data_IF_711274699530
#
_entry.id   IF_711274699530
#
_cell.length_a   1.000
_cell.length_b   1.000
_cell.length_c   1.000
_cell.angle_alpha   90.00
_cell.angle_beta   90.00
_cell.angle_gamma   90.00
#
_symmetry.space_group_name_H-M   'P 1'
#
loop_
_entity.id
_entity.type
_entity.pdbx_description
1 polymer ?
#
# COMPACT_ATOMS: atom_id res chain seq x y z
N UNK A 1 29.50 -0.71 -0.47
CA UNK A 1 29.58 0.46 0.88
C UNK A 1 29.42 -0.25 2.02
N UNK A 2 30.05 0.33 3.42
CA UNK A 2 30.26 -0.51 4.68
C UNK A 2 28.40 -0.24 5.28
N UNK A 3 28.13 -0.98 5.67
CA UNK A 3 26.79 -0.61 6.09
C UNK A 3 27.23 -0.65 7.86
N UNK A 4 28.13 -0.91 8.69
CA UNK A 4 28.34 -1.31 9.94
C UNK A 4 28.70 -0.50 10.40
N UNK A 5 28.86 1.18 9.97
CA UNK A 5 29.04 2.57 10.58
C UNK A 5 27.72 3.00 10.49
N UNK A 6 27.16 2.91 10.04
CA UNK A 6 25.32 3.78 10.36
C UNK A 6 24.02 3.37 11.35
N UNK A 7 23.91 4.21 11.92
CA UNK A 7 22.89 4.02 12.95
C UNK A 7 21.68 3.90 12.70
N UNK A 8 21.37 2.74 12.30
CA UNK A 8 20.15 2.04 11.87
C UNK A 8 19.03 1.98 12.81
N UNK A 9 17.81 2.48 12.63
CA UNK A 9 16.62 2.57 13.13
C UNK A 9 15.74 2.11 12.13
N UNK A 10 15.05 0.70 12.93
CA UNK A 10 14.11 -0.44 12.82
C UNK A 10 12.70 0.07 13.06
N UNK A 11 11.90 0.07 12.33
CA UNK A 11 10.53 0.07 12.74
C UNK A 11 9.24 -0.59 12.50
N UNK A 12 8.84 -1.10 13.27
CA UNK A 12 7.49 -2.59 12.95
C UNK A 12 5.93 -1.69 12.08
N UNK A 13 5.96 -2.52 10.69
CA UNK A 13 4.79 -1.94 10.10
C UNK A 13 3.77 -2.82 10.74
N UNK A 14 2.21 -2.89 10.13
CA UNK A 14 1.80 -4.04 10.31
C UNK A 14 0.52 -3.87 8.75
N UNK A 15 0.12 -4.82 8.64
CA UNK A 15 -0.43 -5.07 7.82
C UNK A 15 -2.50 -4.50 8.60
N UNK A 16 -2.83 -3.98 7.99
CA UNK A 16 -4.31 -3.15 8.42
C UNK A 16 -5.31 -4.86 8.53
N UNK A 17 -5.38 -5.41 7.31
CA UNK A 17 -5.99 -6.96 7.07
C UNK A 17 -5.65 -8.23 7.18
N UNK A 18 -6.59 -9.04 8.27
CA UNK A 18 -6.58 -10.15 8.14
C UNK A 18 -6.41 -10.95 6.69
N UNK A 19 -6.30 -12.18 6.97
CA UNK A 19 -5.99 -13.03 5.91
C UNK A 19 -7.58 -13.56 5.18
N UNK A 20 -8.86 -13.02 6.07
CA UNK A 20 -10.06 -12.98 5.65
C UNK A 20 -10.45 -11.64 5.07
N UNK A 21 -9.80 -10.63 5.32
CA UNK A 21 -9.88 -9.38 4.81
C UNK A 21 -10.54 -8.78 5.42
N UNK A 22 -10.49 -8.94 7.29
CA UNK A 22 -11.14 -8.12 8.03
C UNK A 22 -9.90 -7.01 9.00
N UNK A 23 -10.87 -6.19 9.13
CA UNK A 23 -9.95 -5.06 10.05
C UNK A 23 -9.23 -5.80 11.07
N UNK A 24 -8.27 -5.66 11.59
CA UNK A 24 -7.11 -6.30 12.90
C UNK A 24 -7.86 -5.24 13.86
N UNK A 25 -7.26 -5.55 15.12
CA UNK A 25 -7.63 -4.92 15.93
C UNK A 25 -6.08 -3.67 16.28
N UNK A 26 -6.38 -2.62 15.38
CA UNK A 26 -5.17 -1.40 15.08
C UNK A 26 -5.18 -1.04 16.14
N UNK A 27 -5.73 -0.95 17.09
CA UNK A 27 -5.28 -0.24 18.21
C UNK A 27 -4.55 -0.33 19.52
N UNK A 28 -4.65 -2.08 19.25
CA UNK A 28 -3.76 -2.66 20.37
C UNK A 28 -2.66 -2.59 19.67
N UNK A 29 -2.44 -3.19 18.43
CA UNK A 29 -1.18 -2.62 17.62
C UNK A 29 -0.46 -2.04 18.23
N UNK A 30 -0.89 -0.85 17.23
CA UNK A 30 -0.49 0.62 17.41
C UNK A 30 0.16 0.96 18.96
N UNK A 31 -0.36 0.14 20.45
CA UNK A 31 -0.17 -0.12 21.72
C UNK A 31 0.69 -0.76 22.01
N UNK A 32 0.85 -1.79 21.20
CA UNK A 32 2.24 -2.97 21.39
C UNK A 32 3.64 -2.48 20.72
N UNK A 33 3.30 -1.30 20.09
CA UNK A 33 4.76 -0.56 19.62
C UNK A 33 4.83 -0.58 17.94
N UNK A 34 3.75 -1.09 17.15
CA UNK A 34 3.31 -0.32 15.21
C UNK A 34 3.67 0.86 15.08
N UNK A 35 4.65 0.96 14.32
CA UNK A 35 4.98 2.18 13.52
C UNK A 35 4.08 3.17 12.97
N UNK A 36 3.83 2.13 11.73
CA UNK A 36 3.21 2.46 10.84
C UNK A 36 2.20 1.45 10.24
N UNK A 37 1.14 1.77 9.35
CA UNK A 37 0.13 0.51 9.19
C UNK A 37 0.17 0.52 7.36
N UNK A 38 -0.05 -0.68 6.90
CA UNK A 38 -0.13 -1.05 5.50
C UNK A 38 -1.21 -1.13 5.69
N UNK A 39 -1.98 -0.87 4.26
CA UNK A 39 -3.06 -1.35 3.38
C UNK A 39 -2.97 -1.23 1.85
N UNK A 40 -4.07 -1.68 1.33
CA UNK A 40 -4.10 -1.90 0.00
C UNK A 40 -5.37 -1.09 -1.00
N UNK A 41 -4.74 -0.06 -2.00
CA UNK A 41 -5.96 0.76 -1.86
C UNK A 41 -7.25 0.27 -3.05
N UNK A 42 -7.21 -1.31 -3.48
CA UNK A 42 -8.58 -2.28 -3.59
C UNK A 42 -8.76 -2.83 -2.65
N UNK A 43 -8.85 -1.90 -1.24
CA UNK A 43 -9.52 -2.54 -0.35
C UNK A 43 -10.73 -1.89 -0.44
N UNK A 44 -11.99 -2.32 0.63
CA UNK A 44 -13.39 -1.58 0.99
C UNK A 44 -13.02 -0.25 1.06
N UNK A 45 -13.78 1.04 0.34
CA UNK A 45 -14.17 2.29 0.84
C UNK A 45 -13.81 2.60 2.48
N UNK A 46 -14.49 1.78 2.93
CA UNK A 46 -14.79 1.81 4.60
C UNK A 46 -13.93 1.48 5.33
N UNK A 47 -13.13 0.12 4.41
CA UNK A 47 -11.84 -0.29 5.40
C UNK A 47 -10.78 0.86 5.05
N UNK A 48 -10.52 1.33 4.26
CA UNK A 48 -9.16 2.47 4.04
C UNK A 48 -9.59 3.43 4.47
N UNK A 49 -10.96 4.23 4.98
CA UNK A 49 -11.77 5.35 5.68
C UNK A 49 -10.91 4.77 6.80
N UNK A 50 -11.88 3.90 7.72
CA UNK A 50 -11.32 3.71 9.06
C UNK A 50 -10.06 3.45 9.39
N UNK A 51 -9.14 2.98 8.56
CA UNK A 51 -7.35 1.91 8.45
C UNK A 51 -6.71 3.30 9.10
N UNK A 52 -7.01 4.56 7.86
CA UNK A 52 -6.32 6.25 8.09
C UNK A 52 -7.28 6.54 8.97
N UNK A 53 -8.27 7.22 9.57
CA UNK A 53 -8.74 7.89 10.64
C UNK A 53 -8.08 6.63 11.87
N UNK A 54 -7.98 5.77 12.04
CA UNK A 54 -6.82 5.33 13.27
C UNK A 54 -5.37 5.36 13.21
N UNK A 55 -4.95 5.70 12.16
CA UNK A 55 -3.52 5.94 11.83
C UNK A 55 -3.36 7.74 12.43
N UNK A 56 -4.41 8.22 12.02
CA UNK A 56 -4.48 9.59 11.98
C UNK A 56 -4.85 9.88 13.62
N UNK A 57 -5.35 9.27 14.23
CA UNK A 57 -5.62 9.10 15.95
C UNK A 57 -4.49 8.95 16.29
N UNK A 58 -3.67 8.38 15.69
CA UNK A 58 -2.59 7.72 16.78
C UNK A 58 -1.05 8.08 16.12
N UNK A 59 -0.66 9.48 15.49
CA UNK A 59 -0.12 10.09 14.23
C UNK A 59 0.91 8.69 14.00
N UNK A 60 0.22 7.74 13.13
CA UNK A 60 1.13 7.11 12.48
C UNK A 60 0.88 7.50 11.00
N UNK A 61 2.30 6.70 10.33
CA UNK A 61 2.33 6.52 8.78
C UNK A 61 1.62 5.44 8.33
N UNK A 62 1.06 5.81 6.91
CA UNK A 62 0.55 4.78 6.29
C UNK A 62 1.69 4.22 5.35
N UNK A 63 1.12 3.16 4.60
CA UNK A 63 1.59 2.58 3.80
C UNK A 63 0.85 1.93 2.71
N UNK A 64 0.51 2.34 1.54
CA UNK A 64 -0.28 1.90 0.57
C UNK A 64 0.01 1.10 -0.78
N UNK A 65 -0.40 -0.02 -0.74
CA UNK A 65 -0.08 -0.87 -2.67
C UNK A 65 -1.13 -0.25 -3.29
N UNK A 66 -0.79 0.82 -4.17
CA UNK A 66 -1.79 1.75 -4.76
C UNK A 66 -1.93 0.65 -6.03
N UNK A 67 -2.97 0.09 -6.55
CA UNK A 67 -2.60 -0.63 -7.64
C UNK A 67 -4.33 -1.01 -7.90
N UNK A 68 -4.80 -1.00 -9.12
CA UNK A 68 -6.53 -1.33 -9.96
C UNK A 68 -5.96 -2.74 -10.74
N UNK A 69 -6.55 -3.45 -10.31
CA UNK A 69 -6.66 -5.10 -11.29
C UNK A 69 -7.50 -4.40 -12.31
N UNK A 70 -8.67 -3.50 -12.67
CA UNK A 70 -9.56 -3.34 -13.64
C UNK A 70 -8.66 -2.65 -14.84
N UNK A 71 -7.49 -1.80 -14.40
CA UNK A 71 -6.63 -1.28 -15.87
C UNK A 71 -5.64 -1.79 -15.74
N UNK A 72 -5.24 -3.43 -15.42
CA UNK A 72 -4.41 -4.00 -15.78
C UNK A 72 -4.72 -5.45 -16.28
N UNK A 73 -5.11 -5.77 -17.66
CA UNK A 73 -4.95 -6.47 -18.46
C UNK A 73 -4.47 -7.95 -18.03
N UNK A 74 -3.91 -8.46 -16.71
CA UNK A 74 -2.81 -9.45 -16.54
C UNK A 74 -1.89 -9.03 -17.21
N UNK A 75 -1.10 -8.08 -17.12
CA UNK A 75 -0.01 -7.38 -17.19
C UNK A 75 1.31 -8.14 -16.69
N UNK A 76 2.23 -8.01 -17.10
CA UNK A 76 3.13 -8.95 -16.55
C UNK A 76 4.96 -8.29 -16.71
N UNK A 77 4.38 -6.72 -16.86
CA UNK A 77 5.71 -6.04 -17.20
C UNK A 77 5.08 -4.43 -17.64
N UNK A 78 5.50 -2.96 -17.57
CA UNK A 78 4.97 -1.85 -17.89
C UNK A 78 4.92 -2.30 -19.13
N UNK A 79 3.40 -1.33 -19.63
CA UNK A 79 3.07 -0.90 -20.40
C UNK A 79 3.92 0.18 -21.88
N UNK A 80 4.64 -0.10 -22.05
CA UNK A 80 6.09 0.13 -23.04
C UNK A 80 6.27 -0.28 -24.08
N UNK A 81 7.09 0.55 -25.12
CA UNK A 81 7.70 0.10 -26.52
C UNK A 81 8.71 -1.29 -26.28
N UNK A 82 9.61 -1.95 -25.28
CA UNK A 82 10.12 -2.70 -25.01
C UNK A 82 9.57 -4.21 -24.86
N UNK A 83 8.02 -3.80 -24.04
CA UNK A 83 7.58 -4.90 -23.86
C UNK A 83 6.18 -5.56 -24.65
N UNK A 84 5.75 -4.35 -25.83
CA UNK A 84 5.21 -4.35 -27.41
C UNK A 84 5.98 -5.58 -27.90
N UNK A 85 7.79 -4.71 -27.95
CA UNK A 85 8.80 -5.41 -28.50
C UNK A 85 8.68 -6.84 -28.23
N UNK A 86 8.81 -7.55 -27.05
CA UNK A 86 8.77 -8.40 -26.68
C UNK A 86 7.49 -9.54 -26.36
N UNK A 87 6.67 -8.84 -26.61
CA UNK A 87 5.44 -9.29 -26.98
C UNK A 87 4.82 -10.10 -25.73
N UNK A 88 4.98 -8.99 -24.32
CA UNK A 88 4.52 -9.06 -23.43
C UNK A 88 3.48 -8.45 -22.79
N UNK A 89 2.30 -8.79 -22.06
CA UNK A 89 1.16 -8.01 -21.32
C UNK A 89 1.40 -6.68 -21.03
N UNK A 90 1.19 -5.49 -21.13
CA UNK A 90 1.93 -4.46 -20.55
C UNK A 90 0.56 -4.19 -18.85
N UNK A 91 1.04 -3.51 -18.45
CA UNK A 91 1.06 -3.08 -16.89
C UNK A 91 -0.01 -1.32 -16.86
N UNK A 92 -0.49 -1.06 -17.28
CA UNK A 92 -0.96 0.49 -17.58
C UNK A 92 -0.66 1.26 -16.21
N UNK A 93 0.42 2.02 -16.58
CA UNK A 93 0.70 3.26 -15.73
C UNK A 93 -0.44 4.35 -14.84
N UNK A 94 -1.78 4.07 -15.02
CA UNK A 94 -2.85 4.80 -14.94
C UNK A 94 -3.39 3.78 -13.87
N UNK A 95 -3.35 2.33 -13.82
CA UNK A 95 -3.48 1.99 -12.97
C UNK A 95 -3.09 1.78 -10.85
N UNK A 96 -2.33 2.24 -11.41
CA UNK A 96 -1.19 2.88 -10.22
C UNK A 96 -1.67 4.62 -9.94
N UNK A 97 -1.33 5.22 -10.90
CA UNK A 97 -1.53 6.53 -10.42
C UNK A 97 -3.02 7.37 -9.91
N UNK A 98 -3.62 6.25 -11.00
CA UNK A 98 -5.08 6.93 -10.17
C UNK A 98 -5.42 6.41 -8.69
N UNK A 99 -5.36 5.21 -7.93
CA UNK A 99 -5.15 4.76 -7.10
C UNK A 99 -4.51 5.62 -6.02
N UNK A 100 -3.11 5.96 -6.37
CA UNK A 100 -2.46 7.05 -5.44
C UNK A 100 -3.06 8.68 -5.18
N UNK A 101 -3.99 9.38 -6.66
CA UNK A 101 -4.85 10.03 -6.65
C UNK A 101 -6.01 9.70 -5.58
N UNK A 102 -6.96 8.46 -5.68
CA UNK A 102 -7.75 8.34 -4.88
C UNK A 102 -7.13 8.44 -3.12
N UNK A 103 -6.12 7.67 -3.11
CA UNK A 103 -5.52 7.85 -1.29
C UNK A 103 -5.33 8.80 -1.02
N UNK A 104 -4.54 10.04 -2.13
CA UNK A 104 -4.35 11.68 -1.72
C UNK A 104 -5.58 12.12 -1.10
N UNK A 105 -7.06 12.10 -1.75
CA UNK A 105 -8.49 12.51 -1.18
C UNK A 105 -8.83 12.34 -0.44
N UNK A 106 -8.29 10.86 -0.04
CA UNK A 106 -9.13 10.25 1.93
C UNK A 106 -8.50 10.31 2.93
N UNK A 107 -6.84 10.73 2.25
CA UNK A 107 -6.18 10.97 3.69
C UNK A 107 -5.59 12.31 3.80
#
# INVERSE_FOLDING_TARGET
>A
QNLKTRKIQIFPSICALDKQGKLKNLATLFNKGAHALELKSSSNANILRVGMQYALMKEKSIFVKCHDENFDDNGVMNDCETGFELGLAGMSAVAESSEVAKIQEIA
#
